data_IF_963400327501
#
_entry.id   IF_963400327501
#
_cell.length_a   1.000
_cell.length_b   1.000
_cell.length_c   1.000
_cell.angle_alpha   90.00
_cell.angle_beta   90.00
_cell.angle_gamma   90.00
#
_symmetry.space_group_name_H-M   'P 1'
#
loop_
_entity.id
_entity.type
_entity.pdbx_description
1 polymer ?
#
# COMPACT_ATOMS: atom_id res chain seq x y z
N UNK A 1 25.49 -64.63 -34.99
CA UNK A 1 26.59 -63.35 -33.96
C UNK A 1 24.83 -62.33 -33.58
N UNK A 2 23.95 -62.56 -32.92
CA UNK A 2 22.85 -61.81 -32.30
C UNK A 2 23.76 -59.95 -31.61
N UNK A 3 23.79 -58.99 -32.28
CA UNK A 3 23.77 -57.88 -32.20
C UNK A 3 22.96 -56.87 -30.69
N UNK A 4 23.57 -57.11 -29.48
CA UNK A 4 22.97 -56.71 -28.53
C UNK A 4 23.04 -55.12 -28.43
N UNK A 5 21.45 -54.61 -28.96
CA UNK A 5 21.06 -52.90 -29.09
C UNK A 5 20.94 -53.01 -27.42
N UNK A 6 21.79 -52.07 -27.47
CA UNK A 6 21.67 -51.24 -25.98
C UNK A 6 21.27 -49.74 -26.32
N UNK A 7 20.05 -49.47 -25.82
CA UNK A 7 18.59 -48.33 -26.01
C UNK A 7 19.80 -47.41 -25.08
N UNK A 8 20.23 -46.13 -25.89
CA UNK A 8 20.48 -45.11 -24.97
C UNK A 8 19.23 -44.81 -23.81
N UNK A 9 19.82 -44.31 -22.48
CA UNK A 9 19.35 -44.05 -21.76
C UNK A 9 18.62 -42.97 -21.60
N UNK A 10 17.16 -43.00 -21.69
CA UNK A 10 16.50 -41.55 -21.65
C UNK A 10 16.95 -40.71 -20.60
N UNK A 11 17.27 -39.32 -20.67
CA UNK A 11 17.56 -38.46 -19.34
C UNK A 11 15.76 -38.51 -18.83
N UNK A 12 16.13 -39.21 -17.45
CA UNK A 12 15.08 -38.41 -16.40
C UNK A 12 15.03 -37.12 -16.48
N UNK A 13 14.06 -36.53 -17.10
CA UNK A 13 13.38 -34.98 -17.02
C UNK A 13 13.48 -34.78 -14.93
N UNK A 14 14.57 -34.04 -14.55
CA UNK A 14 13.97 -33.52 -13.23
C UNK A 14 13.51 -32.30 -13.28
N UNK A 15 12.52 -33.21 -12.81
CA UNK A 15 11.04 -32.09 -12.43
C UNK A 15 11.55 -30.94 -11.36
N UNK A 16 12.65 -29.48 -11.71
CA UNK A 16 12.64 -28.21 -10.71
C UNK A 16 11.41 -28.65 -10.01
N UNK A 17 12.34 -28.59 -8.59
CA UNK A 17 11.30 -28.00 -7.80
C UNK A 17 10.70 -26.78 -7.57
N UNK A 18 9.25 -26.51 -7.49
CA UNK A 18 8.55 -25.42 -7.91
C UNK A 18 8.81 -24.57 -6.76
N UNK A 19 9.64 -23.28 -6.36
CA UNK A 19 9.41 -22.63 -5.69
C UNK A 19 8.66 -21.02 -5.71
N UNK A 20 7.89 -20.48 -4.47
CA UNK A 20 7.66 -19.24 -4.26
C UNK A 20 8.97 -18.68 -4.50
N UNK A 21 8.18 -17.58 -5.04
CA UNK A 21 9.20 -15.99 -5.02
C UNK A 21 10.21 -15.60 -4.01
N UNK A 22 11.64 -15.08 -4.26
CA UNK A 22 12.15 -14.85 -3.07
C UNK A 22 11.93 -13.62 -2.59
N UNK A 23 12.92 -12.88 -1.47
CA UNK A 23 12.18 -11.57 -1.13
C UNK A 23 12.88 -10.36 -2.03
N UNK A 24 12.20 -9.29 -2.79
CA UNK A 24 12.75 -8.37 -3.26
C UNK A 24 13.75 -7.43 -2.59
N UNK A 25 14.65 -6.79 -3.26
CA UNK A 25 16.00 -6.04 -2.55
C UNK A 25 15.60 -4.50 -3.27
N UNK A 26 15.87 -3.50 -2.84
CA UNK A 26 15.31 -2.32 -3.09
C UNK A 26 17.41 -1.51 -3.27
N UNK A 27 17.30 -1.62 -3.74
CA UNK A 27 19.15 -0.22 -4.21
C UNK A 27 19.07 0.47 -3.30
N UNK A 28 18.00 1.23 -2.63
CA UNK A 28 17.94 2.45 -1.40
C UNK A 28 17.20 2.04 -0.57
N UNK A 29 17.68 2.55 0.70
CA UNK A 29 16.75 2.41 1.84
C UNK A 29 15.60 3.53 1.64
N UNK A 30 14.30 3.13 2.24
CA UNK A 30 13.25 3.88 2.78
C UNK A 30 13.65 4.95 3.17
N UNK A 31 12.88 6.57 3.42
CA UNK A 31 13.85 7.46 3.94
C UNK A 31 13.38 8.37 2.69
N UNK A 32 14.10 9.74 3.62
CA UNK A 32 13.98 11.57 2.62
C UNK A 32 15.19 11.57 1.94
N UNK A 33 15.26 12.04 0.90
CA UNK A 33 16.10 12.63 -0.50
C UNK A 33 15.72 13.76 -0.61
N UNK A 34 17.53 14.38 -0.49
CA UNK A 34 17.55 15.88 -1.13
C UNK A 34 17.12 15.97 -2.22
N UNK A 35 17.02 14.76 -3.27
CA UNK A 35 17.26 14.68 -4.93
C UNK A 35 16.59 13.29 -5.08
N UNK A 36 15.76 13.48 -6.33
CA UNK A 36 15.61 12.44 -7.12
C UNK A 36 16.78 12.01 -7.74
N UNK A 37 15.98 10.42 -7.60
CA UNK A 37 16.81 9.57 -8.01
C UNK A 37 16.06 8.27 -8.37
N UNK A 38 17.08 7.02 -9.30
CA UNK A 38 16.47 5.88 -9.71
C UNK A 38 16.49 4.75 -8.82
N UNK A 39 15.28 4.34 -8.26
CA UNK A 39 15.54 2.99 -7.52
C UNK A 39 15.30 1.56 -8.00
N UNK A 40 16.35 0.54 -8.08
CA UNK A 40 16.23 -0.47 -8.54
C UNK A 40 15.87 -1.80 -7.72
N UNK A 41 15.25 -2.87 -8.54
CA UNK A 41 14.64 -3.65 -7.49
C UNK A 41 15.21 -4.88 -8.22
N UNK A 42 15.72 -5.82 -7.09
CA UNK A 42 16.60 -6.95 -7.64
C UNK A 42 15.92 -8.18 -6.95
N UNK A 43 15.48 -9.08 -7.62
CA UNK A 43 15.27 -10.35 -6.76
C UNK A 43 16.26 -11.77 -7.14
N UNK A 44 15.96 -12.71 -6.74
CA UNK A 44 16.48 -13.80 -7.60
C UNK A 44 16.41 -14.22 -9.21
N UNK A 45 17.48 -15.18 -9.81
CA UNK A 45 17.47 -15.44 -11.27
C UNK A 45 15.76 -15.98 -11.46
N UNK A 46 15.57 -15.18 -12.85
CA UNK A 46 14.66 -16.12 -13.19
C UNK A 46 13.00 -15.69 -12.82
N UNK A 47 13.27 -14.97 -11.62
CA UNK A 47 11.78 -14.06 -11.38
C UNK A 47 11.44 -13.30 -11.57
N UNK A 48 9.92 -13.13 -11.93
CA UNK A 48 9.30 -12.07 -12.49
C UNK A 48 9.24 -11.20 -11.14
N UNK A 49 9.34 -9.74 -11.01
CA UNK A 49 9.08 -8.88 -10.14
C UNK A 49 7.93 -8.21 -10.26
N UNK A 50 6.75 -8.26 -9.34
CA UNK A 50 5.62 -6.96 -9.37
C UNK A 50 5.80 -6.16 -8.10
N UNK A 51 5.44 -4.62 -8.60
CA UNK A 51 4.93 -3.56 -7.74
C UNK A 51 4.10 -3.19 -7.70
N UNK A 52 3.33 -2.26 -7.09
CA UNK A 52 2.86 -1.26 -6.75
C UNK A 52 2.59 -0.01 -6.44
N UNK A 53 2.22 1.52 -6.58
CA UNK A 53 2.52 2.65 -6.02
C UNK A 53 1.37 3.02 -5.67
N UNK A 54 0.17 2.48 -5.06
CA UNK A 54 -1.16 2.81 -4.69
C UNK A 54 -1.56 2.05 -3.36
N UNK A 55 -0.06 1.81 -2.58
CA UNK A 55 -0.26 0.81 -1.60
C UNK A 55 -0.85 -0.56 -1.35
N UNK A 56 -1.52 -1.32 -2.33
CA UNK A 56 -1.82 -2.38 -2.72
C UNK A 56 -1.07 -3.63 -2.83
N UNK A 57 -1.25 -4.82 -2.94
CA UNK A 57 -0.34 -5.71 -2.83
C UNK A 57 -0.06 -6.08 -3.74
N UNK A 58 1.54 -5.85 -4.39
CA UNK A 58 1.41 -6.79 -5.38
C UNK A 58 1.22 -7.93 -5.95
N UNK A 59 1.18 -8.79 -5.35
CA UNK A 59 1.09 -10.45 -5.18
C UNK A 59 -0.50 -10.28 -6.20
N UNK A 60 -1.60 -9.68 -5.70
CA UNK A 60 -2.85 -9.64 -5.68
C UNK A 60 -3.95 -8.74 -6.78
N UNK A 61 -3.05 -7.53 -6.69
CA UNK A 61 -3.53 -6.06 -7.01
C UNK A 61 -3.56 -6.30 -8.60
N UNK A 62 -4.58 -5.69 -9.09
CA UNK A 62 -4.76 -5.66 -10.85
C UNK A 62 -4.14 -4.09 -11.06
N UNK A 63 -3.69 -3.32 -10.26
CA UNK A 63 -2.96 -2.29 -10.69
C UNK A 63 -1.35 -2.76 -10.48
N UNK A 64 -0.89 -3.93 -10.16
CA UNK A 64 0.24 -4.49 -10.23
C UNK A 64 1.32 -4.45 -11.44
N UNK A 65 2.17 -3.70 -11.72
CA UNK A 65 3.07 -3.62 -12.62
C UNK A 65 4.56 -4.94 -12.69
N UNK A 66 4.88 -5.36 -13.95
CA UNK A 66 5.95 -5.83 -13.92
C UNK A 66 7.24 -4.99 -13.75
N UNK A 67 8.13 -5.31 -13.16
CA UNK A 67 9.43 -4.61 -13.17
C UNK A 67 10.41 -4.43 -14.12
N UNK A 68 10.59 -4.00 -14.94
CA UNK A 68 11.71 -4.02 -16.25
C UNK A 68 12.76 -2.86 -16.25
N UNK A 69 12.88 -1.44 -15.69
CA UNK A 69 13.40 -0.42 -15.90
C UNK A 69 13.49 -0.05 -13.76
N UNK A 70 14.85 0.93 -13.77
CA UNK A 70 15.19 1.26 -12.74
C UNK A 70 13.76 2.22 -12.43
N UNK A 71 13.28 2.90 -11.07
CA UNK A 71 11.80 3.55 -10.84
C UNK A 71 12.60 4.83 -10.66
N UNK A 72 11.82 5.90 -11.22
CA UNK A 72 12.17 7.27 -10.60
C UNK A 72 11.20 7.46 -9.49
N UNK A 73 12.18 7.83 -8.52
CA UNK A 73 11.80 8.41 -7.44
C UNK A 73 11.89 9.70 -7.83
N UNK A 74 11.34 10.80 -7.27
CA UNK A 74 10.75 12.30 -7.88
C UNK A 74 10.24 12.91 -6.96
N UNK A 75 10.41 14.71 -6.98
CA UNK A 75 9.43 15.10 -6.05
C UNK A 75 8.16 15.23 -6.40
N UNK A 76 7.17 15.32 -5.99
CA UNK A 76 5.57 15.04 -6.05
C UNK A 76 4.99 16.03 -5.40
N UNK A 77 5.70 17.29 -5.10
CA UNK A 77 5.08 18.44 -4.68
C UNK A 77 3.98 19.11 -4.92
N UNK A 78 3.96 18.69 -7.01
CA UNK A 78 3.29 19.10 -7.99
C UNK A 78 2.13 18.41 -8.45
N UNK A 79 2.44 16.86 -7.81
CA UNK A 79 1.07 16.23 -8.20
C UNK A 79 0.02 16.17 -7.34
N UNK A 80 -1.41 16.10 -8.22
CA UNK A 80 -2.68 16.19 -7.53
C UNK A 80 -2.97 15.47 -6.09
N UNK A 81 -3.49 15.91 -5.20
CA UNK A 81 -3.93 15.45 -4.27
C UNK A 81 -4.70 13.91 -4.72
N UNK A 82 -4.67 13.10 -4.14
CA UNK A 82 -5.02 11.80 -4.24
C UNK A 82 -6.02 11.48 -2.83
N UNK A 83 -4.94 10.88 -1.92
CA UNK A 83 -6.08 10.44 -0.98
C UNK A 83 -6.41 11.42 -0.03
N UNK A 84 -5.80 12.85 0.18
CA UNK A 84 -6.19 13.43 0.99
C UNK A 84 -7.43 15.11 0.27
N UNK A 85 -7.46 14.42 -1.00
CA UNK A 85 -8.80 14.83 -1.71
C UNK A 85 -10.03 13.63 -1.42
N UNK A 86 -9.88 12.67 -1.02
CA UNK A 86 -11.07 11.51 -0.72
C UNK A 86 -12.15 12.24 0.06
N UNK A 87 -13.08 12.00 -0.26
CA UNK A 87 -14.37 12.21 0.50
C UNK A 87 -14.98 11.11 1.20
N UNK A 88 -14.75 10.86 2.49
CA UNK A 88 -15.03 9.83 2.82
C UNK A 88 -16.97 9.67 3.55
N UNK A 89 -17.01 10.68 3.15
CA UNK A 89 -18.39 11.22 3.93
C UNK A 89 -19.53 10.58 2.38
N UNK A 90 -19.55 11.12 0.99
CA UNK A 90 -20.37 10.79 0.12
C UNK A 90 -21.35 10.82 -0.01
N UNK A 91 -21.82 11.11 1.35
CA UNK A 91 -23.50 11.62 1.69
C UNK A 91 -23.28 13.24 2.15
N UNK A 92 -24.67 13.52 0.94
CA UNK A 92 -24.77 14.95 0.92
C UNK A 92 -25.53 15.17 2.75
N UNK A 93 -24.31 15.69 3.39
CA UNK A 93 -24.61 16.84 4.53
C UNK A 93 -24.76 18.14 4.32
N UNK A 94 -25.48 18.60 5.73
CA UNK A 94 -25.79 20.15 5.33
C UNK A 94 -24.98 20.24 5.88
N UNK A 95 -23.31 20.53 6.43
CA UNK A 95 -22.44 21.28 6.74
C UNK A 95 -21.33 20.67 5.61
N UNK A 96 -21.68 19.71 4.55
CA UNK A 96 -20.00 19.08 3.77
C UNK A 96 -19.70 20.44 3.14
N UNK A 97 -20.11 21.72 2.82
CA UNK A 97 -19.89 23.19 1.88
C UNK A 97 -19.18 23.47 2.81
N UNK A 98 -18.94 23.09 3.80
CA UNK A 98 -17.91 23.55 4.80
C UNK A 98 -16.64 22.99 4.72
N UNK A 99 -16.80 21.98 4.23
CA UNK A 99 -15.70 21.05 4.04
C UNK A 99 -14.56 22.12 3.34
N UNK A 100 -13.30 22.20 3.65
CA UNK A 100 -12.02 22.59 2.58
C UNK A 100 -11.12 21.40 2.49
N UNK A 101 -10.90 21.24 1.51
CA UNK A 101 -10.00 20.17 0.97
C UNK A 101 -8.64 20.71 0.96
N UNK A 102 -7.47 20.55 1.53
CA UNK A 102 -5.95 20.81 1.32
C UNK A 102 -5.44 21.52 0.08
N UNK A 103 -4.91 22.62 -0.46
CA UNK A 103 -4.75 22.95 -1.93
C UNK A 103 -3.53 21.50 -2.10
N UNK A 104 -3.10 21.23 -3.39
CA UNK A 104 -1.89 20.81 -3.14
C UNK A 104 -0.90 20.89 -2.86
N UNK A 105 -0.27 21.82 -2.92
CA UNK A 105 1.06 22.61 -2.41
C UNK A 105 1.24 22.76 -0.82
N UNK A 106 0.18 22.12 -0.27
CA UNK A 106 -0.10 22.21 1.43
C UNK A 106 -0.37 20.88 1.80
N UNK A 107 0.13 19.67 0.96
CA UNK A 107 0.60 18.18 1.36
C UNK A 107 1.81 17.77 1.12
N UNK A 108 2.67 17.28 1.73
CA UNK A 108 3.44 16.40 1.41
C UNK A 108 3.29 15.21 0.91
N UNK A 109 4.02 14.73 0.08
CA UNK A 109 3.71 13.74 -1.26
C UNK A 109 4.71 12.62 -0.86
N UNK A 110 4.56 11.18 -0.31
CA UNK A 110 6.25 10.27 -0.27
C UNK A 110 5.40 9.40 -1.93
N UNK A 111 5.95 8.81 -2.10
CA UNK A 111 6.71 7.67 -3.44
C UNK A 111 6.49 6.41 -2.19
N UNK A 112 5.53 5.45 -2.59
CA UNK A 112 5.49 4.42 -1.92
C UNK A 112 5.52 3.20 -3.05
N UNK A 113 6.69 2.62 -2.97
CA UNK A 113 6.70 1.20 -3.16
C UNK A 113 6.17 -0.17 -2.43
N UNK A 114 5.56 -1.17 -3.24
CA UNK A 114 5.56 -2.12 -2.89
C UNK A 114 5.61 -3.26 -3.78
N UNK A 115 6.32 -3.96 -3.86
CA UNK A 115 7.10 -5.04 -4.42
C UNK A 115 7.37 -6.83 -3.69
N UNK A 116 6.79 -7.73 -4.94
CA UNK A 116 6.94 -8.93 -4.55
C UNK A 116 8.00 -9.66 -5.30
N UNK A 117 8.25 -10.65 -5.57
CA UNK A 117 8.82 -11.74 -6.84
C UNK A 117 8.06 -13.16 -7.19
N UNK A 118 7.44 -13.02 -8.03
CA UNK A 118 6.81 -14.24 -8.27
C UNK A 118 8.25 -15.91 -8.95
N UNK A 119 7.92 -16.69 -8.28
CA UNK A 119 8.63 -17.85 -8.60
C UNK A 119 8.46 -18.41 -9.41
N UNK A 120 8.91 -19.72 -9.86
CA UNK A 120 8.32 -20.98 -10.63
C UNK A 120 7.60 -21.54 -10.24
N UNK A 121 6.36 -21.20 -9.36
CA UNK A 121 5.19 -21.97 -8.50
C UNK A 121 4.40 -21.31 -9.15
N UNK A 122 4.30 -19.73 -9.48
CA UNK A 122 3.70 -18.67 -9.81
C UNK A 122 2.89 -18.15 -8.85
N UNK A 123 4.00 -18.34 -7.77
CA UNK A 123 3.52 -17.35 -6.25
C UNK A 123 4.50 -16.16 -5.78
N UNK A 124 4.16 -15.32 -5.49
CA UNK A 124 4.72 -14.01 -4.20
C UNK A 124 5.39 -14.81 -3.45
N UNK A 125 6.55 -14.62 -2.99
CA UNK A 125 7.39 -14.61 -2.08
C UNK A 125 6.73 -13.50 -1.09
N UNK A 126 7.89 -13.06 -0.27
CA UNK A 126 6.80 -11.82 0.47
C UNK A 126 7.22 -10.58 -0.01
N UNK A 127 5.91 -9.68 0.16
CA UNK A 127 6.25 -8.28 -0.44
C UNK A 127 7.37 -7.31 0.52
N UNK A 128 7.73 -6.60 -0.29
CA UNK A 128 8.23 -5.67 0.79
C UNK A 128 7.84 -3.82 0.37
N UNK A 129 8.22 -3.38 1.28
CA UNK A 129 7.54 -1.71 1.20
C UNK A 129 8.44 -0.99 1.74
N UNK A 130 8.61 -0.16 0.68
CA UNK A 130 9.43 1.13 1.62
C UNK A 130 8.60 2.69 1.08
N UNK A 131 8.62 3.79 1.52
CA UNK A 131 8.05 5.03 1.61
C UNK A 131 9.36 5.74 1.14
N UNK A 132 9.37 7.10 -0.19
CA UNK A 132 10.40 7.26 -0.13
C UNK A 132 9.70 9.10 -0.54
N UNK A 133 10.12 9.86 0.41
CA UNK A 133 10.14 10.95 0.48
C UNK A 133 10.87 12.06 -0.10
N UNK A 134 11.21 12.99 -1.78
CA UNK A 134 12.25 13.87 -2.33
C UNK A 134 11.74 15.38 -1.66
N UNK A 135 12.34 16.09 -0.90
CA UNK A 135 12.69 17.38 -1.11
C UNK A 135 11.45 17.78 -0.51
N UNK A 136 11.19 16.96 0.89
CA UNK A 136 10.56 16.75 1.70
C UNK A 136 11.44 17.27 3.01
N UNK A 137 11.17 18.61 3.68
CA UNK A 137 11.94 19.04 4.51
C UNK A 137 11.21 18.56 5.98
N UNK A 138 12.26 18.52 7.34
CA UNK A 138 11.75 18.49 8.32
C UNK A 138 11.64 19.48 9.35
N UNK A 139 12.63 20.33 8.67
CA UNK A 139 12.41 21.99 9.21
C UNK A 139 10.93 22.72 8.66
N UNK A 140 10.44 22.94 7.60
CA UNK A 140 9.16 22.63 7.49
C UNK A 140 7.92 22.21 8.29
N UNK A 141 8.56 21.29 8.93
CA UNK A 141 7.27 20.81 10.02
C UNK A 141 8.11 20.77 11.48
N UNK A 142 8.84 21.30 11.80
CA UNK A 142 9.51 22.34 13.10
C UNK A 142 10.22 20.78 13.48
N UNK A 143 10.83 19.79 13.06
CA UNK A 143 11.92 18.83 12.75
C UNK A 143 10.93 17.41 13.69
N UNK A 144 9.52 17.73 13.56
CA UNK A 144 9.05 16.42 13.60
C UNK A 144 8.92 14.99 13.17
N UNK A 145 9.15 14.05 13.51
CA UNK A 145 8.99 12.77 12.88
C UNK A 145 8.34 12.38 11.80
N UNK A 146 8.08 12.01 11.21
CA UNK A 146 7.31 11.30 10.00
C UNK A 146 6.77 9.34 10.13
N UNK A 147 5.21 9.74 10.29
CA UNK A 147 4.63 8.35 10.38
C UNK A 147 3.97 7.90 8.73
N UNK A 148 4.39 7.34 8.17
CA UNK A 148 3.55 6.50 6.87
C UNK A 148 3.39 5.67 7.16
N UNK A 149 1.69 4.90 7.02
CA UNK A 149 0.67 4.09 6.76
C UNK A 149 0.43 3.87 5.42
N UNK A 150 1.16 2.49 5.50
CA UNK A 150 0.78 2.13 3.68
C UNK A 150 -0.18 1.24 3.88
N UNK A 151 -1.36 1.07 3.06
CA UNK A 151 -2.65 0.31 3.37
C UNK A 151 -3.27 0.26 1.84
N UNK A 152 -3.94 -0.87 1.52
CA UNK A 152 -4.86 -0.85 0.32
C UNK A 152 -5.78 0.53 0.99
N UNK A 153 -6.10 1.48 -0.15
CA UNK A 153 -6.78 2.27 -0.27
C UNK A 153 -8.31 1.78 0.14
N UNK A 154 -8.88 0.60 -0.46
CA UNK A 154 -10.37 0.42 -0.22
C UNK A 154 -10.32 -0.42 1.19
N UNK A 155 -9.48 -0.55 1.81
CA UNK A 155 -9.18 -0.68 3.29
C UNK A 155 -10.15 0.20 4.50
N UNK A 156 -9.55 1.64 3.54
CA UNK A 156 -9.71 2.85 4.43
C UNK A 156 -11.28 3.54 3.83
N UNK A 157 -11.58 3.56 2.41
CA UNK A 157 -12.77 4.04 2.05
C UNK A 157 -13.56 3.43 1.27
N UNK A 158 -13.54 2.03 0.75
CA UNK A 158 -14.31 1.27 0.17
C UNK A 158 -16.01 1.28 1.28
N UNK A 159 -17.01 1.27 0.32
CA UNK A 159 -18.25 1.44 0.86
C UNK A 159 -18.37 0.86 2.14
N UNK A 160 -18.54 -0.78 1.48
CA UNK A 160 -18.20 -2.27 2.41
C UNK A 160 -17.66 -2.30 3.16
N UNK A 161 -16.39 -2.29 3.26
CA UNK A 161 -15.23 -2.72 3.86
C UNK A 161 -14.43 -1.58 4.68
N UNK A 162 -14.22 -0.16 4.11
CA UNK A 162 -13.12 0.64 4.64
C UNK A 162 -13.86 0.89 5.65
N UNK A 163 -12.69 1.35 6.41
CA UNK A 163 -12.80 1.72 8.02
C UNK A 163 -13.11 3.36 8.06
N UNK A 164 -12.70 4.07 7.35
CA UNK A 164 -12.56 5.33 7.00
C UNK A 164 -13.56 6.35 6.22
N UNK A 165 -15.28 5.52 5.92
CA UNK A 165 -16.27 6.44 5.93
C UNK A 165 -17.21 5.98 6.44
N UNK A 166 -18.27 6.47 6.05
CA UNK A 166 -19.98 6.51 6.55
C UNK A 166 -20.12 4.78 6.04
N UNK A 167 -19.80 4.49 4.85
CA UNK A 167 -20.22 3.12 4.27
C UNK A 167 -21.55 2.70 4.34
N UNK A 168 -21.67 1.47 4.40
CA UNK A 168 -22.77 0.54 4.42
C UNK A 168 -23.62 0.69 5.21
N UNK A 169 -22.90 0.87 6.44
CA UNK A 169 -23.39 0.47 7.63
C UNK A 169 -24.45 2.06 7.86
N UNK A 170 -23.83 3.33 7.41
CA UNK A 170 -24.77 4.02 7.50
C UNK A 170 -25.92 4.17 6.60
N UNK A 171 -25.90 3.39 5.50
CA UNK A 171 -26.95 3.63 4.43
C UNK A 171 -28.06 2.74 5.01
N UNK A 172 -27.75 1.55 5.91
CA UNK A 172 -28.45 0.86 6.27
C UNK A 172 -29.44 1.63 6.98
N UNK A 173 -28.55 2.22 8.06
CA UNK A 173 -29.48 2.86 9.48
C UNK A 173 -30.44 3.68 8.39
N UNK A 174 -29.58 5.06 7.70
CA UNK A 174 -30.49 6.02 6.69
C UNK A 174 -31.45 5.94 6.74
N UNK A 175 -31.71 4.16 5.77
CA UNK A 175 -32.72 3.82 4.86
C UNK A 175 -34.07 3.20 6.07
N UNK A 176 -33.52 2.81 7.75
CA UNK A 176 -34.25 2.60 8.51
C UNK A 176 -34.96 3.73 9.34
N UNK A 177 -34.09 4.71 9.55
CA UNK A 177 -34.61 5.89 9.79
C UNK A 177 -34.39 7.15 9.31
N UNK A 178 -35.03 7.53 8.33
CA UNK A 178 -35.59 8.63 7.41
C UNK A 178 -35.81 9.80 8.00
N UNK A 179 -35.88 10.14 9.56
CA UNK A 179 -35.92 11.30 10.21
C UNK A 179 -35.26 11.60 11.29
N UNK A 180 -33.65 11.17 10.82
CA UNK A 180 -32.61 11.07 12.44
C UNK A 180 -32.07 12.36 12.49
N UNK A 181 -31.69 13.14 13.07
CA UNK A 181 -30.53 14.16 13.27
C UNK A 181 -29.53 13.44 13.06
N UNK A 182 -28.60 14.22 12.56
CA UNK A 182 -27.13 13.74 12.39
C UNK A 182 -26.09 14.08 14.70
N UNK A 183 -25.99 12.64 14.32
CA UNK A 183 -24.67 12.89 15.86
C UNK A 183 -23.88 11.72 15.48
N UNK A 184 -23.03 11.65 16.42
CA UNK A 184 -21.44 11.05 16.18
C UNK A 184 -21.57 9.58 16.45
N UNK A 185 -22.60 9.44 17.32
CA UNK A 185 -23.52 8.19 17.45
C UNK A 185 -23.99 7.34 16.90
N UNK A 186 -24.38 7.65 15.83
CA UNK A 186 -24.77 6.83 14.10
C UNK A 186 -24.01 6.17 14.00
N UNK A 187 -24.47 5.02 13.54
CA UNK A 187 -23.65 3.78 13.02
C UNK A 187 -23.03 3.64 11.68
N UNK A 188 -21.95 3.46 11.58
CA UNK A 188 -21.08 3.76 10.09
C UNK A 188 -20.20 2.61 10.29
N UNK A 189 -19.16 2.77 9.01
CA UNK A 189 -18.35 1.90 8.84
C UNK A 189 -17.10 2.81 10.00
N UNK A 190 -16.69 3.60 9.98
CA UNK A 190 -15.60 4.37 10.98
C UNK A 190 -15.77 3.81 12.18
N UNK A 191 -16.69 3.57 13.15
CA UNK A 191 -17.36 3.82 14.32
C UNK A 191 -17.19 2.14 14.63
N UNK A 192 -17.07 1.13 13.83
CA UNK A 192 -17.24 -0.51 14.09
C UNK A 192 -16.00 -0.75 15.01
N UNK A 193 -16.21 -2.10 15.46
CA UNK A 193 -15.10 -2.46 16.37
C UNK A 193 -15.23 -4.20 16.15
N UNK A 194 -13.83 -4.59 16.39
CA UNK A 194 -13.60 -6.19 15.81
C UNK A 194 -12.32 -6.30 15.33
N UNK A 195 -11.78 -6.91 15.16
CA UNK A 195 -10.78 -7.63 14.23
C UNK A 195 -11.42 -7.96 13.22
N UNK A 196 -12.56 -7.94 12.58
CA UNK A 196 -12.86 -7.81 11.42
C UNK A 196 -13.21 -6.70 10.37
N UNK A 197 -12.76 -5.21 11.68
CA UNK A 197 -12.91 -4.01 11.04
C UNK A 197 -11.30 -3.66 11.09
N UNK A 198 -10.10 -4.75 11.44
CA UNK A 198 -8.72 -3.99 11.26
C UNK A 198 -8.30 -4.57 9.58
N UNK A 199 -7.54 -3.47 9.29
CA UNK A 199 -7.16 -3.66 7.96
C UNK A 199 -5.28 -3.82 8.12
N UNK A 200 -5.10 -4.26 7.00
CA UNK A 200 -3.60 -4.93 6.89
C UNK A 200 -2.86 -3.32 6.62
N UNK A 201 -1.74 -3.06 7.19
CA UNK A 201 -0.74 -2.37 6.70
C UNK A 201 0.20 -1.79 6.81
N UNK A 202 1.19 -1.22 6.44
CA UNK A 202 2.66 -1.50 6.51
C UNK A 202 2.67 0.11 7.43
N UNK A 203 3.79 -0.09 8.33
CA UNK A 203 3.67 1.36 8.86
C UNK A 203 5.64 1.59 9.10
N UNK A 204 6.03 2.66 8.74
CA UNK A 204 7.18 2.98 8.99
C UNK A 204 7.31 4.61 9.70
N UNK A 205 8.52 4.55 10.64
CA UNK A 205 8.72 5.44 11.21
C UNK A 205 9.84 6.61 11.03
N UNK A 206 10.13 7.29 10.60
CA UNK A 206 11.03 8.39 10.06
C UNK A 206 11.38 9.49 11.07
N UNK A 207 12.66 9.62 11.38
CA UNK A 207 13.44 10.05 12.58
C UNK A 207 13.10 11.49 11.76
N UNK A 208 13.32 12.98 11.93
CA UNK A 208 13.71 14.53 11.46
C UNK A 208 14.72 14.01 10.39
N UNK A 209 15.47 13.18 10.79
CA UNK A 209 17.05 13.03 9.68
C UNK A 209 15.97 12.66 8.41
N UNK A 210 14.99 11.73 8.35
CA UNK A 210 14.61 11.17 7.73
C UNK A 210 14.77 9.44 7.61
N UNK A 211 15.27 9.14 8.49
CA UNK A 211 16.04 8.06 8.45
C UNK A 211 14.81 6.95 9.18
N UNK A 212 14.49 5.78 8.42
CA UNK A 212 13.71 4.80 8.92
C UNK A 212 14.26 4.38 10.40
N UNK A 213 13.02 4.51 11.16
CA UNK A 213 13.94 3.52 12.77
C UNK A 213 13.31 2.58 12.70
N UNK A 214 11.74 2.24 12.52
CA UNK A 214 10.71 1.45 12.49
C UNK A 214 10.08 0.93 11.35
N UNK A 215 10.17 0.12 10.88
CA UNK A 215 9.48 -0.68 9.53
C UNK A 215 8.71 -2.09 9.72
N UNK A 216 7.61 -1.73 9.40
CA UNK A 216 7.01 -3.23 9.88
C UNK A 216 5.35 -3.62 9.28
N UNK A 217 5.03 -4.68 9.44
CA UNK A 217 3.32 -4.79 8.68
C UNK A 217 2.84 -4.81 10.08
N UNK A 218 1.28 -4.53 10.34
CA UNK A 218 0.57 -4.30 11.08
C UNK A 218 -0.81 -4.34 10.89
N UNK A 219 -1.87 -4.51 11.65
CA UNK A 219 -3.11 -3.85 11.78
C UNK A 219 -3.56 -2.52 12.22
N UNK A 220 -4.32 -2.00 11.37
CA UNK A 220 -4.73 -0.38 11.64
C UNK A 220 -6.32 -0.73 11.91
N UNK A 221 -6.62 0.16 13.01
CA UNK A 221 -8.11 0.00 12.62
C UNK A 221 -8.63 1.72 13.34
N UNK A 222 -9.65 2.38 13.29
CA UNK A 222 -10.01 3.42 14.31
C UNK A 222 -10.38 3.19 15.30
N UNK A 223 -9.99 4.22 15.84
CA UNK A 223 -9.87 3.86 17.53
C UNK A 223 -10.32 5.02 17.77
N UNK A 224 -11.44 5.58 18.22
CA UNK A 224 -12.11 6.68 19.47
C UNK A 224 -12.94 6.64 19.90
N UNK A 225 -13.40 7.24 21.32
CA UNK A 225 -14.49 7.61 21.50
C UNK A 225 -15.13 8.89 22.14
N UNK A 226 -16.37 9.00 21.87
CA UNK A 226 -16.50 10.18 22.01
C UNK A 226 -18.03 9.85 22.85
#
# INVERSE_FOLDING_TARGET
KGEMYVSEPTPLAVNAEKTIGDTPVFSRAAGSYEKAFDLEITAGESQTVYYTTDGTDPATSDTRKVYENALRIDDRSDDENVLSAYDPMKIQLDYRDSIKLPDKSAVDKGTVIRACAEGTSGKCGKTVTATYFVDVSSADHNDLPIVSITTDPDGLFNEKTGIYCLGDVYKEYDEENLDHPWNGSIPANYNQRGREWEKECYVEYFDSEGNSLISQDCGIRIQGGW
#
